data_IF_311305404364
#
_entry.id   IF_311305404364
#
_cell.length_a   1.000
_cell.length_b   1.000
_cell.length_c   1.000
_cell.angle_alpha   90.00
_cell.angle_beta   90.00
_cell.angle_gamma   90.00
#
_symmetry.space_group_name_H-M   'P 1'
#
loop_
_entity.id
_entity.type
_entity.pdbx_description
1 polymer ?
#
# COMPACT_ATOMS: atom_id res chain seq x y z
N UNK A 1 12.80 -14.27 -21.41
CA UNK A 1 11.44 -13.51 -21.25
C UNK A 1 10.98 -14.14 -22.95
N UNK A 2 12.11 -13.69 -23.79
CA UNK A 2 11.28 -14.36 -25.24
C UNK A 2 10.70 -16.01 -25.19
N UNK A 3 11.44 -16.77 -24.59
CA UNK A 3 10.88 -18.41 -24.52
C UNK A 3 9.69 -18.66 -23.48
N UNK A 4 9.24 -17.85 -22.40
CA UNK A 4 8.62 -18.20 -21.39
C UNK A 4 7.16 -16.84 -21.39
N UNK A 5 6.93 -16.18 -22.00
CA UNK A 5 5.82 -14.91 -21.99
C UNK A 5 5.01 -14.85 -20.62
N UNK A 6 4.13 -16.34 -20.06
CA UNK A 6 3.09 -16.34 -19.81
C UNK A 6 3.98 -16.44 -18.41
N UNK A 7 5.47 -17.10 -18.41
CA UNK A 7 6.08 -17.73 -16.93
C UNK A 7 7.02 -19.04 -17.42
N UNK A 8 7.31 -19.70 -16.39
CA UNK A 8 7.31 -21.26 -16.09
C UNK A 8 7.28 -21.74 -15.11
N UNK A 9 6.31 -21.38 -14.28
CA UNK A 9 5.58 -21.75 -13.32
C UNK A 9 6.05 -21.15 -11.92
N UNK A 10 5.13 -21.62 -10.64
CA UNK A 10 5.80 -21.18 -9.01
C UNK A 10 7.13 -21.79 -8.93
N UNK A 11 7.98 -21.13 -8.85
CA UNK A 11 9.54 -21.71 -8.46
C UNK A 11 10.35 -23.02 -8.90
N UNK A 12 9.50 -22.63 -10.83
CA UNK A 12 10.41 -23.25 -11.20
C UNK A 12 11.43 -23.28 -12.29
N UNK A 13 11.62 -21.66 -12.11
CA UNK A 13 12.50 -20.59 -12.84
C UNK A 13 14.02 -21.36 -12.32
N UNK A 14 14.56 -21.52 -10.68
CA UNK A 14 15.64 -21.95 -10.56
C UNK A 14 15.97 -23.52 -10.76
N UNK A 15 14.77 -24.35 -11.98
CA UNK A 15 15.30 -25.52 -12.32
C UNK A 15 16.06 -25.18 -13.73
N UNK A 16 15.52 -23.92 -14.16
CA UNK A 16 15.77 -23.84 -15.63
C UNK A 16 16.99 -22.84 -16.19
N UNK A 17 17.32 -21.92 -14.97
CA UNK A 17 18.21 -20.88 -14.45
C UNK A 17 19.86 -20.97 -15.19
N UNK A 18 20.67 -22.65 -15.30
CA UNK A 18 21.82 -22.76 -15.79
C UNK A 18 21.14 -22.57 -17.16
N UNK A 19 20.44 -22.34 -17.92
CA UNK A 19 20.25 -22.52 -19.20
C UNK A 19 20.12 -20.86 -19.65
N UNK A 20 20.02 -19.82 -18.51
CA UNK A 20 20.38 -18.50 -19.01
C UNK A 20 21.97 -17.83 -18.27
N UNK A 21 22.42 -19.31 -18.17
CA UNK A 21 24.04 -18.76 -17.79
C UNK A 21 24.49 -18.28 -16.05
N UNK A 22 23.06 -18.70 -15.38
CA UNK A 22 22.87 -18.04 -14.01
C UNK A 22 23.25 -19.49 -13.08
N UNK A 23 24.24 -19.61 -11.72
CA UNK A 23 24.79 -20.53 -11.40
C UNK A 23 23.60 -21.33 -10.71
N UNK A 24 23.22 -22.70 -11.41
CA UNK A 24 22.62 -23.74 -11.01
C UNK A 24 22.28 -23.46 -9.39
N UNK A 25 20.94 -23.53 -8.98
CA UNK A 25 20.25 -23.22 -8.18
C UNK A 25 20.41 -21.66 -6.90
N UNK A 26 20.86 -21.10 -7.91
CA UNK A 26 20.78 -19.68 -7.40
C UNK A 26 19.57 -19.02 -7.76
N UNK A 27 19.09 -18.74 -6.67
CA UNK A 27 17.41 -17.43 -6.64
C UNK A 27 17.96 -16.42 -6.95
N UNK A 28 16.77 -15.72 -7.26
CA UNK A 28 17.02 -14.48 -7.86
C UNK A 28 16.82 -13.40 -6.46
N UNK A 29 17.80 -12.66 -5.97
CA UNK A 29 17.26 -11.96 -5.13
C UNK A 29 16.98 -10.43 -5.49
N UNK A 30 16.18 -10.84 -6.26
CA UNK A 30 15.03 -9.36 -6.50
C UNK A 30 13.29 -10.09 -6.63
N UNK A 31 12.47 -9.49 -6.40
CA UNK A 31 10.97 -9.53 -6.07
C UNK A 31 10.58 -9.77 -7.50
N UNK A 32 10.65 -8.73 -8.21
CA UNK A 32 9.87 -8.39 -9.66
C UNK A 32 10.58 -9.35 -10.19
N UNK A 33 11.79 -9.40 -10.52
CA UNK A 33 12.10 -10.33 -11.42
C UNK A 33 12.29 -12.02 -11.08
N UNK A 34 11.77 -12.46 -10.02
CA UNK A 34 11.19 -13.54 -9.69
C UNK A 34 9.87 -14.05 -9.87
N UNK A 35 9.08 -12.92 -9.59
CA UNK A 35 7.96 -12.55 -9.93
C UNK A 35 7.77 -12.97 -11.62
N UNK A 36 8.78 -12.30 -12.06
CA UNK A 36 8.58 -11.84 -14.25
C UNK A 36 8.85 -13.31 -14.46
N UNK A 37 9.56 -13.89 -13.50
CA UNK A 37 10.27 -15.31 -13.76
C UNK A 37 9.31 -16.55 -14.25
N UNK A 38 8.43 -16.31 -12.70
CA UNK A 38 8.00 -17.22 -12.44
C UNK A 38 6.32 -17.44 -12.75
N UNK A 39 5.80 -16.15 -13.30
CA UNK A 39 4.38 -16.04 -13.43
C UNK A 39 4.30 -14.67 -14.64
N UNK A 40 5.82 -14.55 -15.78
CA UNK A 40 5.82 -14.16 -16.70
C UNK A 40 5.54 -12.63 -16.17
N UNK A 41 4.90 -11.85 -17.87
CA UNK A 41 4.59 -10.75 -17.35
C UNK A 41 3.29 -10.05 -16.77
N UNK A 42 2.28 -11.37 -17.01
CA UNK A 42 0.98 -11.23 -16.15
C UNK A 42 1.23 -11.20 -14.93
N UNK A 43 1.79 -11.97 -14.39
CA UNK A 43 1.96 -11.52 -12.48
C UNK A 43 3.02 -10.14 -12.59
N UNK A 44 4.03 -10.10 -13.10
CA UNK A 44 4.57 -8.39 -12.85
C UNK A 44 3.27 -7.39 -12.87
N UNK A 45 2.46 -7.03 -13.93
CA UNK A 45 1.57 -6.47 -14.33
C UNK A 45 0.62 -6.39 -13.25
N UNK A 46 0.01 -7.27 -12.96
CA UNK A 46 -1.05 -7.91 -11.50
C UNK A 46 -0.41 -7.49 -10.47
N UNK A 47 1.18 -7.62 -9.83
CA UNK A 47 1.94 -7.21 -8.30
C UNK A 47 2.07 -5.70 -8.89
N UNK A 48 2.37 -5.52 -10.25
CA UNK A 48 2.59 -3.80 -9.97
C UNK A 48 1.24 -3.08 -10.00
N UNK A 49 0.03 -3.60 -10.70
CA UNK A 49 -1.29 -2.95 -10.43
C UNK A 49 -1.73 -2.61 -9.02
N UNK A 50 -1.63 -4.05 -8.58
CA UNK A 50 -2.17 -4.25 -7.22
C UNK A 50 -1.62 -3.17 -5.74
N UNK A 51 -0.11 -2.68 -6.28
CA UNK A 51 0.65 -2.12 -5.57
C UNK A 51 0.29 -0.92 -5.68
N UNK A 52 0.38 -0.42 -6.91
CA UNK A 52 -0.16 0.62 -7.32
C UNK A 52 -1.04 1.64 -7.14
N UNK A 53 -2.27 0.80 -7.27
CA UNK A 53 -3.52 1.00 -7.17
C UNK A 53 -3.87 1.26 -5.91
N UNK A 54 -3.19 0.29 -4.94
CA UNK A 54 -3.31 0.59 -3.60
C UNK A 54 -2.96 1.61 -2.99
N UNK A 55 -1.62 2.44 -3.32
CA UNK A 55 -1.10 3.34 -3.10
C UNK A 55 -1.76 4.60 -3.77
N UNK A 56 -2.48 4.56 -4.87
CA UNK A 56 -3.39 5.54 -5.69
C UNK A 56 -4.91 5.77 -4.40
N UNK A 57 -5.19 4.96 -4.41
CA UNK A 57 -6.44 5.00 -3.44
C UNK A 57 -6.12 5.05 -2.05
N UNK A 58 -5.08 5.03 -1.28
CA UNK A 58 -4.93 5.30 -0.42
C UNK A 58 -4.57 6.77 -0.15
N UNK A 59 -3.33 7.47 -1.86
CA UNK A 59 -3.24 8.83 -1.60
C UNK A 59 -4.49 9.58 -2.02
N UNK A 60 -5.18 9.40 -2.93
CA UNK A 60 -6.53 9.85 -2.78
C UNK A 60 -7.51 10.02 -1.62
N UNK A 61 -7.65 9.04 -0.64
CA UNK A 61 -8.16 9.27 0.39
C UNK A 61 -7.89 9.95 1.42
N UNK A 62 -6.62 10.29 1.57
CA UNK A 62 -5.75 10.99 2.13
C UNK A 62 -5.73 12.35 2.38
N UNK A 63 -6.13 12.80 0.76
CA UNK A 63 -6.27 14.24 -0.25
C UNK A 63 -7.61 14.39 0.55
N UNK A 64 -8.35 13.52 0.95
CA UNK A 64 -10.03 13.55 0.78
C UNK A 64 -10.55 14.77 2.03
N UNK A 65 -11.74 15.04 1.89
CA UNK A 65 -11.66 16.25 3.00
C UNK A 65 -12.62 15.52 4.06
N UNK A 66 -13.38 13.83 3.96
CA UNK A 66 -13.52 13.26 4.68
C UNK A 66 -11.97 13.09 6.11
N UNK A 67 -11.42 12.69 5.30
CA UNK A 67 -9.91 12.46 5.70
C UNK A 67 -9.06 13.49 6.52
N UNK A 68 -9.44 14.88 5.86
CA UNK A 68 -8.58 16.19 6.76
C UNK A 68 -9.30 16.34 7.66
N UNK A 69 -10.94 15.81 8.41
CA UNK A 69 -11.70 15.75 9.19
C UNK A 69 -11.17 15.18 10.38
N UNK A 70 -10.94 14.07 10.03
CA UNK A 70 -10.74 12.72 10.81
C UNK A 70 -9.08 13.20 11.51
N UNK A 71 -8.17 13.86 11.21
CA UNK A 71 -7.20 13.89 11.42
C UNK A 71 -6.24 12.90 11.59
N UNK A 72 -6.18 11.25 12.11
CA UNK A 72 -5.47 10.41 12.35
C UNK A 72 -5.59 9.40 10.78
N UNK A 73 -6.31 9.28 9.91
CA UNK A 73 -6.69 9.02 8.72
C UNK A 73 -5.81 9.06 7.83
N UNK A 74 -5.66 10.42 7.74
CA UNK A 74 -4.71 11.54 7.04
C UNK A 74 -3.61 11.07 6.92
N UNK A 75 -3.13 11.02 8.29
CA UNK A 75 -1.13 10.96 8.00
C UNK A 75 -1.05 9.31 7.89
N UNK A 76 -1.97 8.71 8.57
CA UNK A 76 -1.54 7.04 8.22
C UNK A 76 -1.99 6.51 7.02
N UNK A 77 -2.64 6.92 5.95
CA UNK A 77 -2.59 7.20 4.61
C UNK A 77 -1.51 7.33 4.40
N UNK A 78 -0.87 8.92 4.45
CA UNK A 78 0.53 9.14 4.36
C UNK A 78 1.81 7.63 4.56
N UNK A 79 1.49 7.27 5.94
CA UNK A 79 2.29 6.11 6.43
C UNK A 79 2.40 5.20 5.41
N UNK A 80 1.46 4.68 4.99
CA UNK A 80 1.16 3.50 3.97
C UNK A 80 1.94 4.06 2.75
N UNK A 81 1.60 4.92 2.18
CA UNK A 81 1.69 5.37 0.79
C UNK A 81 3.55 5.48 0.82
N UNK A 82 4.01 5.95 1.94
CA UNK A 82 5.73 6.75 2.18
C UNK A 82 5.83 4.59 2.36
N UNK A 83 5.52 3.96 3.50
CA UNK A 83 6.16 2.69 3.70
C UNK A 83 5.92 1.83 2.18
N UNK A 84 4.69 2.09 1.08
CA UNK A 84 4.62 1.17 0.20
C UNK A 84 6.07 1.20 -0.76
N UNK A 85 6.24 2.93 -1.11
CA UNK A 85 7.31 3.60 -1.74
C UNK A 85 8.53 2.84 -1.15
N UNK A 86 9.02 2.87 0.13
CA UNK A 86 9.85 2.14 0.34
C UNK A 86 10.44 0.47 -0.02
N UNK A 87 9.02 -0.06 0.12
CA UNK A 87 9.00 -1.48 -0.17
C UNK A 87 9.40 -1.73 -1.85
N UNK A 88 8.32 -0.71 -2.72
CA UNK A 88 8.74 -0.56 -4.14
C UNK A 88 10.28 -0.80 -4.37
N UNK A 89 10.81 0.34 -3.53
CA UNK A 89 12.39 0.38 -4.20
C UNK A 89 13.11 -0.82 -3.03
N UNK A 90 12.63 -0.77 -2.15
CA UNK A 90 14.05 -2.39 -1.53
C UNK A 90 13.20 -3.41 -2.11
N UNK A 91 12.12 -3.73 -2.45
CA UNK A 91 12.02 -4.97 -3.60
C UNK A 91 12.93 -4.92 -4.50
N UNK A 92 13.69 -4.03 -5.01
CA UNK A 92 14.76 -4.59 -6.12
C UNK A 92 15.56 -5.32 -5.56
N UNK A 93 16.31 -5.04 -4.70
CA UNK A 93 17.35 -6.16 -3.97
C UNK A 93 17.02 -6.87 -3.25
N UNK A 94 15.52 -7.09 -2.20
CA UNK A 94 15.47 -7.80 -1.80
C UNK A 94 14.53 -9.41 -2.28
N UNK A 95 14.70 -10.38 -1.97
CA UNK A 95 14.34 -11.80 -2.29
C UNK A 95 12.50 -11.59 -1.97
N UNK A 96 12.06 -13.09 -2.59
CA UNK A 96 10.67 -13.04 -1.86
C UNK A 96 10.16 -13.12 -0.11
N UNK A 97 11.13 -13.50 0.30
CA UNK A 97 11.08 -13.51 1.96
C UNK A 97 9.86 -12.46 2.32
N UNK A 98 10.02 -11.27 1.91
CA UNK A 98 9.24 -10.30 2.29
C UNK A 98 8.16 -9.75 1.77
N UNK A 99 7.57 -10.24 1.30
CA UNK A 99 6.58 -10.26 0.35
C UNK A 99 4.91 -9.74 1.47
N UNK A 100 4.93 -10.56 2.14
CA UNK A 100 4.02 -10.54 3.44
C UNK A 100 3.75 -9.42 4.58
N UNK A 101 4.69 -8.56 4.29
CA UNK A 101 4.87 -7.02 4.63
C UNK A 101 4.07 -6.24 4.17
N UNK A 102 4.66 -6.31 2.59
CA UNK A 102 4.33 -4.91 1.75
C UNK A 102 2.73 -5.69 1.47
N UNK A 103 2.15 -6.94 1.29
CA UNK A 103 0.88 -7.25 1.43
C UNK A 103 0.05 -6.56 2.74
N UNK A 104 0.52 -6.84 4.36
CA UNK A 104 0.28 -6.59 5.47
C UNK A 104 -0.14 -4.87 5.53
N UNK A 105 1.04 -3.92 4.73
CA UNK A 105 0.88 -2.44 4.83
C UNK A 105 -0.04 -2.13 3.65
N UNK A 106 -0.48 -2.42 2.87
CA UNK A 106 -1.11 -3.09 1.95
C UNK A 106 -2.67 -2.93 2.27
N UNK A 107 -2.95 -4.29 2.94
CA UNK A 107 -4.36 -4.48 3.90
C UNK A 107 -4.70 -2.99 4.71
N UNK A 108 -3.96 -2.49 5.32
CA UNK A 108 -3.74 -1.32 6.51
C UNK A 108 -4.57 -0.42 5.90
N UNK A 109 -3.66 -0.27 4.73
CA UNK A 109 -4.17 1.12 4.06
C UNK A 109 -5.55 0.85 3.23
N UNK A 110 -5.84 -0.24 2.70
CA UNK A 110 -7.10 -0.32 2.15
C UNK A 110 -8.33 -0.42 3.29
N UNK A 111 -7.80 -1.23 4.47
CA UNK A 111 -9.14 -0.88 5.40
C UNK A 111 -9.00 0.66 6.04
N UNK A 112 -7.71 1.06 6.39
CA UNK A 112 -8.85 2.49 6.11
C UNK A 112 -9.20 3.61 4.99
N UNK A 113 -8.96 3.52 3.72
CA UNK A 113 -9.83 3.65 2.73
C UNK A 113 -11.26 3.44 3.26
N UNK A 114 -11.63 2.09 3.68
CA UNK A 114 -12.91 1.53 3.51
C UNK A 114 -13.68 2.28 4.71
N UNK A 115 -12.47 2.50 5.95
CA UNK A 115 -13.26 3.19 6.72
C UNK A 115 -13.65 4.70 6.97
N UNK A 116 -12.72 5.41 5.94
CA UNK A 116 -13.16 6.80 5.67
C UNK A 116 -14.17 6.89 4.87
N UNK A 117 -14.16 6.15 3.71
CA UNK A 117 -15.56 5.80 2.60
C UNK A 117 -16.87 5.37 3.79
N UNK A 118 -16.30 4.76 4.54
CA UNK A 118 -18.12 4.44 5.64
C UNK A 118 -18.40 5.58 6.06
N UNK A 119 -17.58 6.54 6.76
CA UNK A 119 -18.10 7.74 7.15
C UNK A 119 -18.33 8.60 6.59
N UNK A 120 -17.72 9.06 5.52
CA UNK A 120 -18.15 9.77 4.66
C UNK A 120 -19.85 9.47 3.82
N UNK A 121 -19.85 7.93 3.43
CA UNK A 121 -21.18 7.31 3.38
C UNK A 121 -22.37 7.65 4.33
N UNK A 122 -21.80 7.64 5.71
CA UNK A 122 -23.19 7.93 7.16
C UNK A 122 -23.09 9.78 6.96
N UNK A 123 -24.22 10.09 5.90
CA UNK A 123 -24.94 11.40 5.82
C UNK A 123 -24.96 11.68 7.34
N UNK A 124 -24.90 12.91 7.39
CA UNK A 124 -24.93 13.88 9.03
C UNK A 124 -26.57 13.27 9.31
N UNK A 125 -27.21 12.16 9.79
CA UNK A 125 -28.34 11.90 10.52
C UNK A 125 -28.17 12.60 11.29
N UNK A 126 -28.77 13.88 11.62
CA UNK A 126 -28.58 15.20 12.25
C UNK A 126 -27.23 15.29 13.26
N UNK A 127 -26.71 16.10 13.25
CA UNK A 127 -25.95 16.85 14.09
C UNK A 127 -25.71 15.94 15.36
N UNK A 128 -24.99 14.56 14.80
CA UNK A 128 -24.79 13.74 15.97
C UNK A 128 -22.90 14.12 16.00
N UNK A 129 -22.66 14.18 16.99
CA UNK A 129 -21.37 15.40 17.56
C UNK A 129 -20.42 13.99 17.56
N UNK A 130 -19.43 14.05 16.40
CA UNK A 130 -18.29 12.90 16.68
C UNK A 130 -17.97 12.93 17.82
N UNK A 131 -18.02 11.98 18.86
CA UNK A 131 -17.41 12.25 20.30
C UNK A 131 -15.95 12.31 20.11
N UNK A 132 -14.87 12.55 19.20
CA UNK A 132 -13.65 12.86 18.73
C UNK A 132 -13.51 14.37 18.58
N UNK A 133 -14.09 15.39 18.29
CA UNK A 133 -14.74 16.00 18.26
C UNK A 133 -15.34 17.23 19.75
N UNK A 134 -15.84 16.45 20.69
CA UNK A 134 -16.77 16.39 21.50
C UNK A 134 -15.65 17.15 22.61
N UNK A 135 -14.74 16.25 22.74
CA UNK A 135 -13.42 17.07 23.66
C UNK A 135 -12.32 17.78 23.17
N UNK A 136 -12.59 18.01 21.98
CA UNK A 136 -11.86 19.48 21.53
C UNK A 136 -12.40 21.20 22.23
N UNK A 137 -11.98 21.10 23.37
CA UNK A 137 -11.93 22.87 23.67
C UNK A 137 -11.99 23.78 22.65
N UNK A 138 -13.67 24.13 22.51
CA UNK A 138 -13.15 25.59 21.66
C UNK A 138 -12.95 26.01 22.27
N UNK A 139 -11.81 27.12 21.44
CA UNK A 139 -10.86 28.51 22.19
C UNK A 139 -11.78 29.54 22.49
N UNK A 140 -12.07 29.80 23.74
CA UNK A 140 -13.08 30.50 24.37
C UNK A 140 -13.04 31.54 23.39
N UNK A 141 -13.77 32.55 22.39
CA UNK A 141 -13.68 33.62 21.40
C UNK A 141 -14.05 34.89 22.31
N UNK A 142 -13.73 35.14 23.74
CA UNK A 142 -14.10 36.26 24.06
C UNK A 142 -13.18 36.62 25.37
N UNK A 143 -12.06 35.43 25.38
CA UNK A 143 -11.20 36.26 26.69
C UNK A 143 -10.13 36.41 25.97
N UNK A 144 -9.43 37.70 25.53
CA UNK A 144 -8.18 38.45 25.89
C UNK A 144 -7.74 37.61 26.71
N UNK A 145 -6.48 37.03 26.20
CA UNK A 145 -5.27 36.48 26.76
C UNK A 145 -4.11 37.97 27.62
N UNK A 146 -4.65 37.98 28.64
CA UNK A 146 -4.11 39.14 29.62
C UNK A 146 -2.35 37.90 29.85
N UNK A 147 -2.00 39.03 29.12
CA UNK A 147 -0.46 38.85 29.58
C UNK A 147 -0.02 39.21 30.69
#
# INVERSE_FOLDING_TARGET
MKDHPLGVGPRNFNLISDQYGLVRNKSVHSLFLQTGADYGILGMVGLATFYFATMFKTFKMASSDTARRLVWPRYYGHMVCVSLGGFLVCSIFIGMESIESGYIISLLGLCTVMHVDRIAQRKPMGEAAIPELEQVPVPDKGKPMSV
#
